data_IF_469476460084
#
_entry.id   IF_469476460084
#
_cell.length_a   1.000
_cell.length_b   1.000
_cell.length_c   1.000
_cell.angle_alpha   90.00
_cell.angle_beta   90.00
_cell.angle_gamma   90.00
#
_symmetry.space_group_name_H-M   'P 1'
#
loop_
_entity.id
_entity.type
_entity.pdbx_description
1 polymer ?
#
# COMPACT_ATOMS: atom_id res chain seq x y z
N UNK A 1 -12.95 -36.80 -11.68
CA UNK A 1 -13.69 -35.92 -10.45
C UNK A 1 -11.96 -35.16 -10.00
N UNK A 2 -11.67 -35.84 -9.16
CA UNK A 2 -9.86 -35.51 -8.13
C UNK A 2 -9.57 -34.76 -8.82
N UNK A 3 -8.84 -35.63 -9.91
CA UNK A 3 -7.83 -35.07 -11.29
C UNK A 3 -8.02 -34.09 -11.49
N UNK A 4 -9.69 -33.59 -12.06
CA UNK A 4 -10.03 -32.69 -12.55
C UNK A 4 -9.63 -31.32 -11.96
N UNK A 5 -10.11 -31.40 -10.06
CA UNK A 5 -9.49 -30.34 -9.08
C UNK A 5 -8.48 -30.13 -8.76
N UNK A 6 -7.59 -31.23 -9.08
CA UNK A 6 -6.04 -30.66 -8.51
C UNK A 6 -5.70 -29.85 -9.64
N UNK A 7 -5.62 -30.54 -10.99
CA UNK A 7 -5.63 -29.72 -12.07
C UNK A 7 -6.05 -27.97 -12.50
N UNK A 8 -7.22 -27.81 -11.58
CA UNK A 8 -7.83 -26.58 -11.23
C UNK A 8 -7.29 -25.34 -10.48
N UNK A 9 -6.68 -26.46 -9.11
CA UNK A 9 -6.21 -26.01 -7.97
C UNK A 9 -4.77 -25.47 -8.32
N UNK A 10 -3.97 -26.13 -9.10
CA UNK A 10 -2.38 -26.12 -9.94
C UNK A 10 -2.36 -24.96 -10.68
N UNK A 11 -3.34 -24.91 -11.67
CA UNK A 11 -3.70 -23.81 -12.43
C UNK A 11 -3.98 -22.34 -11.88
N UNK A 12 -5.05 -22.50 -10.52
CA UNK A 12 -5.29 -21.34 -9.78
C UNK A 12 -4.19 -20.85 -9.23
N UNK A 13 -3.29 -21.27 -8.43
CA UNK A 13 -2.01 -21.34 -8.01
C UNK A 13 -0.48 -20.58 -8.60
N UNK A 14 -1.08 -21.18 -10.08
CA UNK A 14 0.28 -20.50 -10.78
C UNK A 14 -0.31 -19.26 -10.96
N UNK A 15 -1.50 -18.88 -11.58
CA UNK A 15 -1.94 -17.76 -11.81
C UNK A 15 -1.55 -16.47 -10.25
N UNK A 16 -1.73 -16.86 -9.11
CA UNK A 16 -1.66 -16.16 -7.87
C UNK A 16 -0.68 -15.65 -7.57
N UNK A 17 0.68 -16.51 -8.39
CA UNK A 17 1.87 -16.05 -7.73
C UNK A 17 2.36 -14.66 -8.38
N UNK A 18 2.11 -14.20 -9.69
CA UNK A 18 2.41 -12.88 -10.19
C UNK A 18 1.85 -11.47 -9.41
N UNK A 19 0.69 -12.08 -8.71
CA UNK A 19 0.44 -10.77 -7.95
C UNK A 19 0.61 -10.77 -6.56
N UNK A 20 1.08 -11.20 -6.19
CA UNK A 20 1.42 -11.13 -5.09
C UNK A 20 3.21 -11.47 -4.40
N UNK A 21 4.26 -11.68 -5.11
CA UNK A 21 5.01 -10.86 -4.58
C UNK A 21 5.28 -9.38 -4.41
N UNK A 22 4.41 -8.56 -3.74
CA UNK A 22 4.28 -7.21 -3.60
C UNK A 22 5.77 -6.61 -2.79
N UNK A 23 6.82 -6.11 -3.79
CA UNK A 23 7.83 -5.55 -2.47
C UNK A 23 7.64 -4.92 -1.69
N UNK A 24 8.55 -5.11 -0.64
CA UNK A 24 8.06 -4.75 1.01
C UNK A 24 7.99 -3.64 1.03
N UNK A 25 8.21 -2.32 -0.13
CA UNK A 25 8.15 -0.96 -0.04
C UNK A 25 7.11 -0.71 -0.32
N UNK A 26 6.23 -0.98 -1.67
CA UNK A 26 4.99 -1.39 -2.39
C UNK A 26 4.14 -1.27 -1.74
N UNK A 27 4.00 -3.00 -0.90
CA UNK A 27 2.98 -3.01 0.51
C UNK A 27 3.26 -1.91 1.50
N UNK A 28 4.35 -1.59 2.31
CA UNK A 28 4.27 -0.28 3.29
C UNK A 28 3.47 0.82 2.44
N UNK A 29 3.87 1.58 1.73
CA UNK A 29 2.96 2.57 0.73
C UNK A 29 1.63 2.45 0.49
N UNK A 30 0.95 1.01 0.48
CA UNK A 30 -0.54 0.89 -0.16
C UNK A 30 -0.98 0.82 1.50
N UNK A 31 -0.52 0.29 2.75
CA UNK A 31 -0.92 0.22 3.44
C UNK A 31 -0.82 1.64 3.90
N UNK A 32 0.19 2.50 4.20
CA UNK A 32 0.24 3.81 4.80
C UNK A 32 -1.14 4.84 3.96
N UNK A 33 -1.70 4.53 2.44
CA UNK A 33 -2.62 4.94 1.73
C UNK A 33 -4.02 4.81 2.14
N UNK A 34 -3.62 3.59 2.05
CA UNK A 34 -5.59 2.90 3.23
C UNK A 34 -5.68 3.43 4.30
N UNK A 35 -4.55 3.66 5.35
CA UNK A 35 -4.67 4.75 6.61
C UNK A 35 -5.23 5.91 6.26
N UNK A 36 -4.55 6.68 5.55
CA UNK A 36 -4.91 8.25 5.04
C UNK A 36 -6.13 8.06 4.59
N UNK A 37 -6.32 7.42 3.88
CA UNK A 37 -8.23 7.21 3.17
C UNK A 37 -9.43 7.41 4.53
N UNK A 38 -8.80 6.47 5.39
CA UNK A 38 -9.31 5.70 6.09
C UNK A 38 -9.94 6.79 7.35
N UNK A 39 -8.44 7.84 7.53
CA UNK A 39 -8.31 8.75 8.77
C UNK A 39 -9.46 10.04 7.68
N UNK A 40 -9.45 10.30 6.62
CA UNK A 40 -9.71 11.19 5.52
C UNK A 40 -11.61 10.97 5.81
N UNK A 41 -11.88 9.84 5.43
CA UNK A 41 -13.09 9.18 6.21
C UNK A 41 -13.96 9.68 7.43
N UNK A 42 -12.69 9.52 8.58
CA UNK A 42 -13.79 9.84 9.42
C UNK A 42 -13.43 11.32 10.14
N UNK A 43 -12.84 11.96 8.93
CA UNK A 43 -12.29 13.06 9.38
C UNK A 43 -11.19 13.73 10.76
N UNK A 44 -10.54 12.71 10.48
CA UNK A 44 -9.54 12.56 11.58
C UNK A 44 -7.94 13.57 11.27
N UNK A 45 -7.04 13.39 12.21
CA UNK A 45 -5.94 14.20 11.93
C UNK A 45 -4.87 13.36 11.10
N UNK A 46 -4.74 14.06 9.36
CA UNK A 46 -3.62 13.26 8.93
C UNK A 46 -2.48 12.70 9.65
N UNK A 47 -2.27 14.00 9.52
CA UNK A 47 -0.72 14.24 10.07
C UNK A 47 -0.18 13.63 11.48
N UNK A 48 -1.03 13.51 12.25
CA UNK A 48 -0.79 12.29 13.28
C UNK A 48 -1.12 10.87 12.97
N UNK A 49 -1.86 10.41 12.38
CA UNK A 49 -2.27 8.92 11.77
C UNK A 49 -1.08 8.64 10.81
N UNK A 50 -0.56 9.00 10.16
CA UNK A 50 0.57 8.84 9.56
C UNK A 50 2.14 8.92 10.13
N UNK A 51 1.87 9.52 10.77
CA UNK A 51 3.05 9.61 11.85
C UNK A 51 3.26 8.43 12.68
N UNK A 52 2.00 8.01 13.43
CA UNK A 52 1.98 6.74 14.26
C UNK A 52 2.11 5.63 13.47
N UNK A 53 1.34 5.76 11.90
CA UNK A 53 1.76 4.42 11.41
C UNK A 53 3.20 4.43 11.17
N UNK A 54 4.13 5.44 10.53
CA UNK A 54 5.64 5.36 10.79
C UNK A 54 6.38 4.48 12.27
N UNK A 55 5.53 5.29 12.90
CA UNK A 55 6.09 4.53 14.26
C UNK A 55 5.75 3.31 14.93
N UNK A 56 4.63 2.61 14.50
CA UNK A 56 3.94 1.62 15.24
C UNK A 56 4.12 0.37 14.13
N UNK A 57 3.42 0.45 13.08
CA UNK A 57 3.27 -0.19 11.62
C UNK A 57 4.68 -0.26 10.90
N UNK A 58 5.72 0.55 11.04
CA UNK A 58 6.68 -0.25 10.19
C UNK A 58 8.10 -0.44 10.99
N UNK A 59 8.66 -1.47 10.57
CA UNK A 59 9.95 -1.67 11.14
C UNK A 59 10.88 -0.75 11.68
N UNK A 60 11.68 -0.76 12.44
CA UNK A 60 12.74 0.53 13.48
C UNK A 60 13.37 1.18 12.23
N UNK A 61 13.94 0.62 11.18
CA UNK A 61 15.39 0.94 10.45
C UNK A 61 14.51 1.94 9.18
N UNK A 62 13.25 1.70 8.66
CA UNK A 62 12.66 2.24 8.21
C UNK A 62 11.92 3.52 8.45
N UNK A 63 11.57 3.44 9.50
CA UNK A 63 10.84 4.75 10.25
C UNK A 63 11.36 6.20 9.29
N UNK A 64 12.57 6.53 9.02
CA UNK A 64 13.42 7.80 8.74
C UNK A 64 12.57 7.84 7.51
N UNK A 65 12.55 6.98 6.68
CA UNK A 65 12.38 6.25 5.40
C UNK A 65 10.96 6.81 4.75
N UNK A 66 9.97 6.10 5.95
CA UNK A 66 8.62 6.14 6.13
C UNK A 66 8.37 7.72 6.14
N UNK A 67 9.01 8.81 7.08
CA UNK A 67 8.72 10.15 7.57
C UNK A 67 8.82 10.65 6.17
N UNK A 68 10.23 10.94 5.66
CA UNK A 68 10.67 11.22 4.22
C UNK A 68 9.55 11.17 3.26
N UNK A 69 9.12 9.74 2.92
CA UNK A 69 8.40 9.66 1.73
C UNK A 69 6.76 10.38 1.82
N UNK A 70 5.69 10.68 3.22
CA UNK A 70 5.27 11.45 3.93
C UNK A 70 5.37 13.04 3.64
N UNK A 71 6.61 13.41 3.96
CA UNK A 71 6.83 14.90 4.20
C UNK A 71 6.83 15.32 2.35
N UNK A 72 7.38 14.54 1.51
CA UNK A 72 7.00 14.80 0.22
C UNK A 72 6.04 14.71 -0.16
N UNK A 73 5.21 13.96 0.11
CA UNK A 73 4.21 13.17 -1.20
C UNK A 73 2.77 13.09 -0.40
N UNK A 74 2.91 13.52 0.94
CA UNK A 74 1.55 13.81 1.72
C UNK A 74 0.34 14.26 0.77
N UNK A 75 0.46 15.64 0.71
CA UNK A 75 -0.64 16.61 -0.23
C UNK A 75 -0.92 15.99 -1.46
N UNK A 76 0.08 15.26 -2.27
CA UNK A 76 0.13 14.90 -3.46
C UNK A 76 -1.24 13.25 -3.68
N UNK A 77 -1.10 12.58 -2.05
CA UNK A 77 -1.62 11.38 -1.91
C UNK A 77 -2.96 11.62 -1.53
N UNK A 78 -3.35 12.62 -0.37
CA UNK A 78 -4.38 13.39 -0.31
C UNK A 78 -5.33 14.08 -1.45
N UNK A 79 -4.42 14.72 -2.81
CA UNK A 79 -5.29 15.06 -4.01
C UNK A 79 -5.52 13.49 -4.39
N UNK A 80 -4.96 12.76 -4.95
CA UNK A 80 -4.74 11.78 -5.40
C UNK A 80 -6.24 10.56 -4.56
N UNK A 81 -6.59 10.60 -3.72
CA UNK A 81 -6.67 10.19 -2.82
C UNK A 81 -8.20 10.63 -3.29
N UNK A 82 -8.78 12.09 -3.08
CA UNK A 82 -9.92 12.65 -3.75
C UNK A 82 -10.32 12.51 -5.28
N UNK A 83 -9.19 11.91 -5.85
CA UNK A 83 -9.51 11.67 -7.68
C UNK A 83 -10.30 10.14 -7.19
N UNK A 84 -9.97 9.55 -6.16
CA UNK A 84 -10.37 8.17 -6.12
C UNK A 84 -9.23 7.21 -6.41
N UNK A 85 -8.15 7.29 -6.88
CA UNK A 85 -6.69 7.09 -7.22
C UNK A 85 -6.96 5.56 -6.48
N UNK A 86 -6.51 4.47 -6.86
CA UNK A 86 -6.52 3.36 -6.30
C UNK A 86 -5.22 3.56 -5.30
N UNK A 87 -4.60 2.88 -4.30
CA UNK A 87 -3.45 2.63 -3.54
C UNK A 87 -2.01 2.33 -4.13
N UNK A 88 -2.34 1.39 -4.98
CA UNK A 88 -1.09 0.72 -6.13
C UNK A 88 -0.90 1.93 -7.01
N UNK A 89 -1.94 2.85 -8.04
CA UNK A 89 -1.65 3.29 -8.66
C UNK A 89 -0.70 4.14 -8.18
N UNK A 90 -1.01 4.82 -6.95
CA UNK A 90 -0.63 6.71 -5.91
C UNK A 90 0.82 5.99 -5.81
N UNK A 91 0.84 4.54 -5.17
CA UNK A 91 2.32 4.00 -5.04
C UNK A 91 3.55 3.87 -6.09
N UNK A 92 3.00 3.29 -7.47
CA UNK A 92 3.40 3.63 -8.46
C UNK A 92 3.83 4.83 -8.83
N UNK A 93 2.93 5.86 -8.63
CA UNK A 93 3.30 7.14 -9.30
C UNK A 93 4.17 8.03 -8.37
N UNK A 94 5.04 7.34 -7.16
CA UNK A 94 5.76 8.21 -6.03
C UNK A 94 6.89 6.69 -6.08
N UNK A 95 6.68 5.99 -7.30
CA UNK A 95 7.84 5.13 -7.27
C UNK A 95 8.26 3.85 -6.24
N UNK A 96 7.16 4.12 -5.52
CA UNK A 96 7.34 2.63 -4.44
C UNK A 96 6.83 1.55 -4.41
N UNK A 97 5.67 1.04 -5.71
CA UNK A 97 5.55 -0.01 -6.47
C UNK A 97 5.74 0.35 -7.81
N UNK A 98 6.37 -0.95 -8.70
CA UNK A 98 6.53 -1.21 -10.30
C UNK A 98 5.82 -0.55 -10.84
N UNK A 99 5.50 0.19 -11.58
CA UNK A 99 4.75 0.55 -12.80
C UNK A 99 4.71 -1.37 -13.52
#
# INVERSE_FOLDING_TARGET
>A
MRTGVVLAVLLATAMMTEAYRKKPLCEMCENLIKKVDEVLEKGGDVEEAVDEFCRDDVPSFLVEYCEKIISKNLKYIIEKLKEHDPPEQICTDIYLCAA
#
